data_IF_394231737380
#
_entry.id   IF_394231737380
#
_cell.length_a   1.000
_cell.length_b   1.000
_cell.length_c   1.000
_cell.angle_alpha   90.00
_cell.angle_beta   90.00
_cell.angle_gamma   90.00
#
_symmetry.space_group_name_H-M   'P 1'
#
loop_
_entity.id
_entity.type
_entity.pdbx_description
1 polymer ?
#
# COMPACT_ATOMS: atom_id res chain seq x y z
N UNK A 1 4.73 23.34 -8.46
CA UNK A 1 5.35 22.12 -8.90
C UNK A 1 5.43 21.80 -7.27
N UNK A 2 5.58 20.41 -7.51
CA UNK A 2 5.48 19.55 -5.94
C UNK A 2 6.31 18.69 -6.45
N UNK A 3 8.10 18.27 -5.51
CA UNK A 3 8.52 17.28 -5.76
C UNK A 3 8.02 15.88 -5.35
N UNK A 4 7.57 14.93 -5.50
CA UNK A 4 7.54 13.92 -5.41
C UNK A 4 8.44 12.83 -5.54
N UNK A 5 8.61 12.18 -4.39
CA UNK A 5 9.49 10.73 -4.55
C UNK A 5 8.74 9.36 -3.79
N UNK A 6 8.92 8.66 -4.43
CA UNK A 6 8.42 7.17 -4.55
C UNK A 6 9.89 6.03 -4.24
N UNK A 7 10.03 5.45 -2.83
CA UNK A 7 10.48 4.57 -2.66
C UNK A 7 10.97 3.19 -3.04
N UNK A 8 11.96 2.77 -3.61
CA UNK A 8 12.19 1.25 -3.77
C UNK A 8 12.90 0.35 -2.86
N UNK A 9 12.40 0.08 -1.90
CA UNK A 9 13.77 -0.46 -1.24
C UNK A 9 13.00 -1.61 -0.33
N UNK A 10 13.93 -2.93 -0.48
CA UNK A 10 14.05 -3.67 -0.37
C UNK A 10 13.95 -4.26 1.59
N UNK A 11 13.39 -5.02 1.87
CA UNK A 11 13.25 -4.73 3.27
C UNK A 11 14.83 -5.73 3.93
N UNK A 12 14.83 -5.34 5.15
CA UNK A 12 16.13 -6.16 5.71
C UNK A 12 15.70 -7.91 5.83
N UNK A 13 15.55 -8.94 5.46
CA UNK A 13 15.44 -10.07 6.10
C UNK A 13 15.65 -10.60 7.53
N UNK A 14 15.09 -11.34 7.84
CA UNK A 14 14.84 -12.11 8.89
C UNK A 14 14.99 -13.40 8.46
N UNK A 15 15.65 -14.46 9.34
CA UNK A 15 15.06 -15.79 9.58
C UNK A 15 14.13 -16.32 10.04
N UNK A 16 12.66 -16.74 9.29
CA UNK A 16 11.94 -16.78 9.69
C UNK A 16 12.15 -18.80 10.61
N UNK A 17 12.65 -19.03 10.77
CA UNK A 17 12.95 -20.48 11.40
C UNK A 17 14.00 -20.36 12.67
N UNK A 18 13.90 -18.79 12.95
CA UNK A 18 14.37 -18.40 14.29
C UNK A 18 13.09 -18.68 14.89
N UNK A 19 13.52 -19.07 16.29
CA UNK A 19 12.62 -19.77 17.18
C UNK A 19 11.63 -18.64 18.35
N UNK A 20 13.22 -17.42 18.43
CA UNK A 20 12.47 -16.34 19.17
C UNK A 20 11.78 -15.47 18.25
N UNK A 21 12.02 -15.46 17.25
CA UNK A 21 10.90 -14.72 15.68
C UNK A 21 9.59 -15.41 15.51
N UNK A 22 9.18 -16.23 15.67
CA UNK A 22 8.12 -17.30 15.33
C UNK A 22 7.14 -16.99 16.62
N UNK A 23 5.90 -16.64 15.65
CA UNK A 23 4.74 -16.50 17.21
C UNK A 23 4.00 -17.88 18.17
N UNK A 24 4.61 -18.76 16.80
CA UNK A 24 4.67 -19.89 17.56
C UNK A 24 4.81 -21.15 18.31
N UNK A 25 6.23 -20.68 18.28
CA UNK A 25 7.03 -21.20 19.09
C UNK A 25 7.29 -20.59 20.60
N UNK A 26 7.33 -21.70 21.51
CA UNK A 26 7.56 -21.45 22.86
C UNK A 26 9.13 -20.78 23.27
N UNK A 27 9.83 -20.56 22.75
CA UNK A 27 10.94 -19.50 22.88
C UNK A 27 10.82 -18.15 22.02
N UNK A 28 9.28 -17.88 21.77
CA UNK A 28 9.12 -16.79 21.59
C UNK A 28 9.61 -15.37 22.21
N UNK A 29 9.99 -14.22 21.42
CA UNK A 29 11.02 -13.45 21.97
C UNK A 29 10.38 -11.90 21.21
N UNK A 30 8.81 -11.16 21.79
CA UNK A 30 8.84 -9.74 21.16
C UNK A 30 10.12 -8.81 20.72
N UNK A 31 10.97 -9.06 22.25
CA UNK A 31 11.94 -7.87 22.27
C UNK A 31 12.76 -8.33 20.93
N UNK A 32 13.33 -8.94 20.37
CA UNK A 32 14.07 -9.55 19.60
C UNK A 32 12.97 -9.31 18.26
N UNK A 33 12.22 -9.84 18.13
CA UNK A 33 11.30 -9.29 16.92
C UNK A 33 11.58 -7.86 16.71
N UNK A 34 11.44 -6.83 17.71
CA UNK A 34 11.53 -5.51 17.69
C UNK A 34 12.95 -5.22 17.19
N UNK A 35 13.89 -5.81 17.97
CA UNK A 35 15.06 -5.15 17.40
C UNK A 35 15.81 -5.61 16.45
N UNK A 36 15.55 -7.35 16.08
CA UNK A 36 16.13 -7.73 14.60
C UNK A 36 15.32 -7.53 13.24
N UNK A 37 14.15 -7.30 13.19
CA UNK A 37 12.87 -7.49 12.59
C UNK A 37 12.67 -5.63 11.77
N UNK A 38 11.81 -4.49 13.14
CA UNK A 38 11.15 -4.00 13.20
C UNK A 38 12.18 -2.43 12.75
N UNK A 39 12.98 -2.60 14.21
CA UNK A 39 14.14 -1.23 14.25
C UNK A 39 15.09 -1.25 12.65
N UNK A 40 15.71 -1.93 12.41
CA UNK A 40 16.56 -2.23 11.07
C UNK A 40 16.08 -1.73 10.23
N UNK A 41 14.64 -2.21 9.66
CA UNK A 41 13.91 -1.64 8.87
C UNK A 41 13.35 -0.17 8.86
N UNK A 42 13.14 0.17 10.06
CA UNK A 42 12.42 1.00 10.45
C UNK A 42 13.69 2.20 9.85
N UNK A 43 14.90 2.11 10.56
CA UNK A 43 15.91 2.76 10.07
C UNK A 43 16.00 2.80 8.88
N UNK A 44 16.24 2.21 8.07
CA UNK A 44 16.42 1.94 6.72
C UNK A 44 15.46 2.86 5.68
N UNK A 45 13.94 2.66 6.00
CA UNK A 45 13.35 3.43 5.86
C UNK A 45 13.29 5.20 6.55
N UNK A 46 13.96 6.04 7.31
CA UNK A 46 14.67 6.83 7.99
C UNK A 46 15.92 7.14 7.10
N UNK A 47 16.82 6.50 6.58
CA UNK A 47 17.46 7.13 5.86
C UNK A 47 17.07 7.20 4.52
N UNK A 48 15.99 6.55 3.63
CA UNK A 48 15.93 6.64 2.82
C UNK A 48 14.72 8.22 3.04
N UNK A 49 14.06 8.74 3.59
CA UNK A 49 13.47 9.71 3.75
C UNK A 49 14.35 10.69 4.17
N UNK A 50 15.72 10.61 5.14
CA UNK A 50 16.44 11.59 4.92
C UNK A 50 17.13 11.87 3.74
N UNK A 51 17.61 11.14 2.58
CA UNK A 51 17.74 10.83 1.17
C UNK A 51 16.84 12.06 0.59
N UNK A 52 15.72 11.57 0.55
CA UNK A 52 14.61 12.00 -0.18
C UNK A 52 14.61 13.63 0.43
N UNK A 53 14.28 13.97 1.57
CA UNK A 53 14.57 15.76 2.10
C UNK A 53 15.87 16.25 1.70
N UNK A 54 17.11 15.70 1.47
CA UNK A 54 18.06 16.23 0.85
C UNK A 54 17.88 16.65 -0.40
N UNK A 55 17.15 15.89 -1.18
CA UNK A 55 17.02 16.06 -2.51
C UNK A 55 15.39 16.95 -2.80
N UNK A 56 15.03 17.24 -1.25
CA UNK A 56 13.58 18.73 -1.76
C UNK A 56 12.74 18.07 -2.02
N UNK A 57 12.53 17.04 -1.25
CA UNK A 57 11.27 16.10 -1.66
C UNK A 57 9.77 17.00 -1.25
N UNK A 58 8.88 17.35 -1.67
CA UNK A 58 7.58 17.62 -1.03
C UNK A 58 6.82 16.93 -0.58
N UNK A 59 6.35 15.28 -0.95
CA UNK A 59 6.40 14.30 -0.66
C UNK A 59 6.77 13.20 -0.78
N UNK A 60 6.99 12.08 0.08
CA UNK A 60 7.91 10.73 -0.07
C UNK A 60 6.77 9.99 0.39
N UNK A 61 6.70 8.35 -0.77
CA UNK A 61 5.88 7.38 -0.67
C UNK A 61 6.61 6.53 0.24
N UNK A 62 6.53 5.85 0.75
CA UNK A 62 7.64 4.60 1.44
C UNK A 62 6.18 3.69 0.54
N UNK A 63 7.29 1.84 1.30
CA UNK A 63 6.77 0.92 0.93
C UNK A 63 5.40 0.40 1.58
N UNK A 64 4.63 -0.70 1.06
CA UNK A 64 3.66 -1.27 2.29
C UNK A 64 4.20 -1.65 3.28
N UNK A 65 3.35 -1.71 4.17
CA UNK A 65 4.26 -2.49 5.89
C UNK A 65 6.04 -2.63 5.81
N UNK A 66 6.20 -1.03 6.04
CA UNK A 66 7.89 -0.46 6.01
C UNK A 66 8.70 -1.16 7.07
N UNK A 67 7.92 -1.10 8.21
CA UNK A 67 8.45 -2.22 8.99
C UNK A 67 8.63 -3.27 9.09
N UNK A 68 7.74 -4.23 8.04
CA UNK A 68 7.82 -5.33 8.18
C UNK A 68 7.03 -6.33 8.94
N UNK A 69 6.05 -6.09 9.55
CA UNK A 69 5.12 -6.34 10.37
C UNK A 69 3.77 -7.43 10.26
N UNK A 70 4.00 -7.65 8.85
CA UNK A 70 2.50 -8.43 8.45
C UNK A 70 2.53 -9.52 8.87
N UNK A 71 3.57 -10.35 9.22
CA UNK A 71 3.43 -11.67 9.35
C UNK A 71 2.78 -12.11 10.70
N UNK A 72 3.63 -10.94 11.55
CA UNK A 72 2.71 -11.01 13.22
C UNK A 72 1.41 -10.70 12.98
N UNK A 73 1.19 -9.67 12.52
CA UNK A 73 -0.14 -9.20 12.60
C UNK A 73 -1.38 -10.18 12.01
N UNK A 74 -1.15 -10.81 11.01
CA UNK A 74 -1.52 -12.46 10.78
C UNK A 74 -1.79 -13.69 11.59
N UNK A 75 -0.96 -13.35 12.85
CA UNK A 75 -0.82 -14.32 13.43
C UNK A 75 -2.10 -14.51 14.84
N UNK A 76 -3.69 -14.68 14.20
CA UNK A 76 -4.95 -13.92 15.02
C UNK A 76 -4.82 -15.23 15.97
N UNK A 77 -4.15 -16.74 16.19
CA UNK A 77 -4.66 -17.35 17.07
C UNK A 77 -3.70 -17.15 18.52
N UNK A 78 -2.58 -16.02 18.26
CA UNK A 78 -1.41 -15.64 19.28
C UNK A 78 -1.69 -14.19 19.52
N UNK A 79 -2.69 -14.03 19.99
CA UNK A 79 -2.91 -12.17 20.58
C UNK A 79 -1.94 -11.73 21.06
N UNK A 80 -1.51 -12.12 22.18
CA UNK A 80 -0.68 -11.71 22.95
C UNK A 80 1.10 -11.85 22.59
N UNK A 81 1.41 -12.53 21.35
CA UNK A 81 2.48 -12.10 20.65
C UNK A 81 2.28 -10.96 19.13
N UNK A 82 0.97 -10.86 19.02
CA UNK A 82 0.37 -9.82 18.15
C UNK A 82 0.81 -8.44 18.79
N UNK A 83 0.29 -8.08 20.01
CA UNK A 83 -0.32 -7.07 20.62
C UNK A 83 0.86 -6.45 21.43
N UNK A 84 2.28 -7.00 21.38
CA UNK A 84 3.67 -7.18 21.81
C UNK A 84 4.40 -6.11 20.70
N UNK A 85 4.32 -6.81 19.43
CA UNK A 85 4.93 -6.26 18.28
C UNK A 85 4.33 -5.23 17.30
N UNK A 86 3.01 -4.82 16.99
CA UNK A 86 2.34 -4.66 16.28
C UNK A 86 2.27 -3.28 17.04
N UNK A 87 2.61 -1.87 16.57
CA UNK A 87 2.73 -0.58 17.03
C UNK A 87 1.17 -0.03 16.84
N UNK A 88 0.71 0.86 17.74
CA UNK A 88 -0.26 1.66 17.59
C UNK A 88 0.49 2.76 16.73
N UNK A 89 -0.81 3.49 16.35
CA UNK A 89 -0.22 4.47 14.99
C UNK A 89 -1.69 5.72 15.99
N UNK A 90 -0.83 7.10 16.78
CA UNK A 90 0.36 7.23 16.60
C UNK A 90 1.64 6.14 17.55
N UNK A 91 2.81 6.29 17.03
CA UNK A 91 3.56 5.29 17.96
C UNK A 91 4.96 5.30 17.46
N UNK A 92 6.73 4.65 18.26
CA UNK A 92 7.53 4.93 17.94
C UNK A 92 7.85 5.19 16.45
N UNK A 93 7.49 4.23 15.06
CA UNK A 93 7.67 4.17 13.91
C UNK A 93 7.16 5.54 13.56
N UNK A 94 5.93 5.83 13.55
CA UNK A 94 5.57 7.25 13.02
C UNK A 94 5.75 8.47 13.89
N UNK A 95 6.40 8.07 14.45
CA UNK A 95 7.60 9.41 15.80
C UNK A 95 8.63 9.49 15.00
N UNK A 96 9.52 8.17 14.80
CA UNK A 96 10.64 8.37 13.97
C UNK A 96 10.80 9.01 12.49
N UNK A 97 10.04 8.36 11.85
CA UNK A 97 9.14 8.81 10.58
C UNK A 97 8.82 10.82 10.95
N UNK A 98 8.15 11.10 11.35
CA UNK A 98 7.65 12.42 11.95
C UNK A 98 8.74 13.19 12.11
N UNK A 99 9.61 12.64 12.98
CA UNK A 99 11.08 13.67 13.14
C UNK A 99 11.80 13.94 12.01
N UNK A 100 11.59 13.22 10.83
CA UNK A 100 12.58 13.41 9.68
C UNK A 100 12.18 14.44 9.07
N UNK A 101 10.08 14.20 9.09
CA UNK A 101 9.04 14.82 8.26
C UNK A 101 9.35 16.13 8.42
N UNK A 102 9.04 16.70 9.65
CA UNK A 102 9.80 17.75 10.25
C UNK A 102 11.01 18.40 9.89
N UNK A 103 11.87 17.98 9.75
CA UNK A 103 13.29 18.35 9.96
C UNK A 103 13.57 18.51 8.38
N UNK A 104 13.06 17.88 7.17
CA UNK A 104 12.99 18.58 5.76
C UNK A 104 11.87 19.26 5.82
N UNK A 105 10.83 19.60 6.17
CA UNK A 105 9.25 20.28 6.08
C UNK A 105 9.13 19.41 4.49
N UNK A 106 8.66 18.13 4.87
CA UNK A 106 8.16 17.26 3.67
C UNK A 106 6.84 16.26 4.50
N UNK A 107 6.34 16.64 3.31
CA UNK A 107 4.81 15.03 3.61
C UNK A 107 5.58 13.63 3.58
N UNK A 108 4.91 12.94 4.49
CA UNK A 108 5.56 11.28 4.11
C UNK A 108 4.39 10.57 4.38
N UNK A 109 4.26 9.65 3.22
CA UNK A 109 2.94 8.94 2.93
C UNK A 109 3.62 7.28 3.37
N UNK A 110 3.61 6.54 4.75
CA UNK A 110 4.08 5.19 4.69
C UNK A 110 3.10 4.55 5.22
N UNK A 111 3.04 3.25 4.71
CA UNK A 111 2.70 1.91 4.70
C UNK A 111 3.10 0.93 6.00
N UNK A 112 2.16 0.89 7.04
CA UNK A 112 2.49 0.44 8.12
C UNK A 112 1.58 -0.95 8.39
N UNK A 113 1.48 -1.64 9.74
CA UNK A 113 0.63 -2.32 10.37
C UNK A 113 0.55 -1.60 11.87
N UNK A 114 -1.06 -1.51 11.83
CA UNK A 114 -1.67 -0.62 13.36
C UNK A 114 -2.31 -1.86 14.10
N UNK A 115 -1.88 -1.59 15.19
CA UNK A 115 -3.21 -1.95 16.18
C UNK A 115 -3.79 -1.08 17.15
N UNK A 116 -5.52 -1.38 17.13
CA UNK A 116 -6.22 -0.31 17.78
C UNK A 116 -6.73 -1.52 18.42
N UNK A 117 -6.76 -1.31 19.90
CA UNK A 117 -7.05 -1.76 20.96
C UNK A 117 -6.87 -3.83 20.38
N UNK A 118 -7.90 -4.32 20.12
CA UNK A 118 -7.70 -6.02 19.76
C UNK A 118 -7.85 -5.90 18.19
N UNK A 119 -8.02 -5.20 17.55
CA UNK A 119 -8.28 -5.22 16.17
C UNK A 119 -6.85 -4.80 15.74
N UNK A 120 -6.49 -5.55 14.14
CA UNK A 120 -5.24 -5.22 13.71
C UNK A 120 -5.58 -4.70 12.04
N UNK A 121 -5.06 -3.87 11.51
CA UNK A 121 -4.90 -3.42 9.80
C UNK A 121 -4.20 -3.27 9.19
N UNK A 122 -3.78 -3.49 7.99
CA UNK A 122 -2.87 -2.95 7.13
C UNK A 122 -3.21 -1.35 6.92
N UNK A 123 -2.13 -0.43 7.27
CA UNK A 123 -2.66 0.81 7.43
C UNK A 123 -1.42 1.37 6.73
N UNK A 124 -1.57 3.08 6.15
CA UNK A 124 -1.00 3.70 5.31
C UNK A 124 -1.26 5.30 6.43
N UNK A 125 -0.26 5.53 6.74
CA UNK A 125 -0.40 7.24 7.51
C UNK A 125 0.01 8.39 6.79
N UNK A 126 -0.36 9.44 6.29
CA UNK A 126 0.07 10.64 6.07
C UNK A 126 0.49 11.35 7.32
N UNK A 127 1.88 11.62 6.61
CA UNK A 127 2.34 12.50 7.99
C UNK A 127 2.79 14.29 7.11
N UNK A 128 2.71 15.14 8.46
CA UNK A 128 2.75 16.64 7.45
C UNK A 128 3.85 17.26 7.85
N UNK A 129 4.16 18.32 7.38
CA UNK A 129 5.31 18.86 6.80
C UNK A 129 6.10 19.07 8.50
N UNK A 130 4.89 19.07 9.63
CA UNK A 130 5.31 19.53 11.05
C UNK A 130 5.60 17.86 12.04
N UNK A 131 5.46 17.15 11.08
CA UNK A 131 5.78 15.66 11.60
C UNK A 131 4.48 14.98 12.64
N UNK A 132 2.99 16.08 12.14
CA UNK A 132 2.32 15.22 13.02
C UNK A 132 1.32 14.37 11.73
N UNK A 133 0.50 13.29 12.32
CA UNK A 133 -0.14 12.68 11.53
C UNK A 133 -1.27 13.56 11.07
N UNK A 134 -1.68 13.36 9.84
CA UNK A 134 -2.78 14.41 9.42
C UNK A 134 -3.75 13.42 9.30
N UNK A 135 -3.63 12.33 8.45
CA UNK A 135 -4.64 11.21 8.32
C UNK A 135 -4.12 9.41 8.16
N UNK A 136 -5.12 8.67 8.26
CA UNK A 136 -4.82 7.27 7.69
C UNK A 136 -5.72 6.69 6.82
N UNK A 137 -5.12 5.86 6.53
CA UNK A 137 -5.75 4.98 5.35
C UNK A 137 -5.98 3.39 5.87
N UNK A 138 -7.25 2.70 6.04
CA UNK A 138 -7.39 1.07 6.19
C UNK A 138 -7.12 0.67 4.99
N UNK A 139 -6.33 -0.23 4.60
CA UNK A 139 -6.33 -1.32 3.43
C UNK A 139 -7.85 -1.81 3.42
N UNK A 140 -8.32 -1.32 2.56
CA UNK A 140 -9.45 -1.92 1.91
C UNK A 140 -9.81 -3.43 1.53
N UNK A 141 -9.52 -3.72 0.62
CA UNK A 141 -9.15 -5.29 -0.13
C UNK A 141 -8.18 -6.37 0.73
N UNK A 142 -8.18 -6.80 1.47
CA UNK A 142 -7.64 -8.01 2.07
C UNK A 142 -6.80 -9.19 0.71
N UNK A 143 -6.12 -9.60 0.92
CA UNK A 143 -5.09 -11.01 0.37
C UNK A 143 -6.00 -12.11 1.01
N UNK A 144 -5.76 -13.00 0.24
CA UNK A 144 -6.14 -14.44 1.39
C UNK A 144 -5.50 -14.28 2.52
N UNK A 145 -4.14 -13.76 2.72
CA UNK A 145 -3.31 -14.30 3.74
C UNK A 145 -3.90 -13.24 5.06
N UNK A 146 -3.83 -11.96 4.27
CA UNK A 146 -4.14 -10.55 5.43
C UNK A 146 -5.23 -10.90 6.41
N UNK A 147 -6.51 -11.56 5.42
CA UNK A 147 -8.03 -12.32 6.24
C UNK A 147 -7.86 -12.97 7.11
N UNK A 148 -6.70 -13.49 7.28
CA UNK A 148 -6.83 -14.11 9.01
C UNK A 148 -6.57 -13.56 9.91
N UNK A 149 -5.70 -12.48 10.08
CA UNK A 149 -5.78 -11.74 10.95
C UNK A 149 -5.90 -9.95 11.18
N UNK A 150 -6.18 -9.40 9.95
CA UNK A 150 -6.04 -8.27 9.51
C UNK A 150 -7.87 -7.86 8.75
N UNK A 151 -8.03 -6.80 9.90
CA UNK A 151 -9.38 -6.32 9.24
C UNK A 151 -9.42 -4.94 8.21
N UNK A 152 -10.99 -5.23 7.51
CA UNK A 152 -10.82 -4.23 6.20
C UNK A 152 -10.96 -2.83 6.65
N UNK A 153 -10.26 -1.86 6.26
CA UNK A 153 -11.32 -0.51 6.09
C UNK A 153 -12.39 -0.60 4.95
N UNK A 154 -12.91 0.75 5.44
CA UNK A 154 -14.38 0.86 5.36
C UNK A 154 -14.81 2.15 4.25
N UNK A 155 -13.56 3.09 3.93
CA UNK A 155 -13.82 4.21 3.42
C UNK A 155 -12.43 4.90 2.15
N UNK A 156 -12.46 5.52 1.55
CA UNK A 156 -11.75 5.93 0.99
C UNK A 156 -11.00 7.73 1.25
N UNK A 157 -10.55 7.72 2.43
CA UNK A 157 -10.57 9.57 2.70
C UNK A 157 -9.53 9.91 1.53
N UNK A 158 -9.52 11.23 1.61
CA UNK A 158 -8.72 12.57 1.08
C UNK A 158 -8.46 13.31 1.90
N UNK A 159 -7.07 14.12 1.82
CA UNK A 159 -6.59 14.67 2.57
C UNK A 159 -6.03 15.81 2.31
N UNK A 160 -5.93 17.35 2.84
CA UNK A 160 -5.84 18.78 2.17
C UNK A 160 -4.08 18.64 2.74
N UNK A 161 -3.44 18.67 1.85
CA UNK A 161 -2.23 19.42 2.83
C UNK A 161 -2.12 20.83 1.38
N UNK A 162 -0.73 21.13 1.91
CA UNK A 162 -0.17 22.64 1.18
C UNK A 162 -0.03 22.16 -0.48
N UNK A 163 0.08 21.24 -1.06
CA UNK A 163 0.96 20.97 -2.12
C UNK A 163 -0.51 20.67 -3.04
N UNK A 164 -1.95 20.01 -2.26
CA UNK A 164 -3.08 19.47 -2.94
C UNK A 164 -3.33 18.51 -2.22
N UNK A 165 -4.38 18.19 -2.87
CA UNK A 165 -4.92 16.45 -2.01
C UNK A 165 -4.65 15.01 -2.32
N UNK A 166 -3.62 14.74 -1.02
CA UNK A 166 -3.49 13.43 -1.24
C UNK A 166 -4.76 12.11 -0.46
N UNK A 167 -5.19 11.04 -2.14
CA UNK A 167 -5.41 10.25 -1.76
C UNK A 167 -4.68 8.71 -1.24
N UNK A 168 -4.78 7.35 -0.02
CA UNK A 168 -3.97 6.80 -0.35
C UNK A 168 -5.12 5.08 -1.04
N UNK A 169 -4.22 4.41 -1.31
CA UNK A 169 -3.99 2.93 -1.70
C UNK A 169 -3.68 2.01 -0.85
N UNK A 170 -3.68 0.86 -0.81
CA UNK A 170 -2.81 -0.05 -0.38
C UNK A 170 -2.50 -1.82 -1.49
N UNK A 171 -1.55 -1.82 -2.02
CA UNK A 171 -0.99 -3.33 -2.87
C UNK A 171 -2.43 -3.58 -3.60
N UNK A 172 -3.01 -4.58 -2.80
CA UNK A 172 -4.14 -5.16 -3.23
C UNK A 172 -5.80 -4.71 -3.75
N UNK A 173 -5.79 -3.68 -2.89
CA UNK A 173 -6.90 -2.38 -3.67
C UNK A 173 -7.17 -2.05 -5.03
N UNK A 174 -5.35 -2.52 -5.57
CA UNK A 174 -5.64 -1.88 -7.14
C UNK A 174 -5.55 -2.70 -7.74
N UNK A 175 -5.93 -4.29 -7.49
CA UNK A 175 -6.46 -5.13 -8.36
C UNK A 175 -7.73 -4.69 -9.00
N UNK A 176 -8.64 -4.13 -7.94
CA UNK A 176 -10.00 -3.78 -7.86
C UNK A 176 -10.26 -1.78 -8.46
N UNK A 177 -10.49 -2.03 -9.81
CA UNK A 177 -10.77 -0.38 -10.33
C UNK A 177 -11.90 0.20 -9.36
N UNK A 178 -12.28 -0.60 -9.05
CA UNK A 178 -13.27 0.39 -7.87
C UNK A 178 -12.74 0.94 -6.58
N UNK A 179 -11.91 0.50 -6.26
CA UNK A 179 -11.22 1.14 -5.47
C UNK A 179 -10.46 2.90 -5.57
N UNK A 180 -10.08 2.84 -6.81
CA UNK A 180 -9.69 3.88 -6.81
C UNK A 180 -10.24 4.72 -8.01
N UNK A 181 -11.44 4.24 -8.46
CA UNK A 181 -12.64 5.14 -8.75
C UNK A 181 -13.69 5.65 -7.55
N UNK A 182 -13.92 4.90 -6.63
CA UNK A 182 -14.58 5.97 -5.44
C UNK A 182 -13.37 6.60 -4.99
N UNK A 183 -12.56 6.31 -4.50
CA UNK A 183 -11.18 7.25 -4.28
C UNK A 183 -11.07 8.61 -4.96
N UNK A 184 -11.40 8.81 -6.13
CA UNK A 184 -11.08 9.79 -7.09
C UNK A 184 -12.15 10.74 -7.21
N UNK A 185 -13.59 9.55 -6.56
CA UNK A 185 -14.74 10.55 -6.72
C UNK A 185 -14.41 11.70 -5.14
N UNK A 186 -13.98 11.71 -4.80
CA UNK A 186 -13.68 12.67 -3.23
C UNK A 186 -12.51 13.35 -3.36
N UNK A 187 -11.70 12.83 -5.13
CA UNK A 187 -11.15 14.71 -5.85
C UNK A 187 -9.75 14.67 -4.84
N UNK A 188 -8.84 13.47 -5.04
CA UNK A 188 -7.26 13.96 -4.68
C UNK A 188 -6.61 14.33 -6.02
N UNK A 189 -6.02 14.81 -5.89
CA UNK A 189 -5.05 15.49 -6.87
C UNK A 189 -3.89 14.35 -7.01
N UNK A 190 -3.41 13.84 -6.43
CA UNK A 190 -2.30 12.69 -6.12
C UNK A 190 -2.84 11.40 -5.79
N UNK A 191 -2.66 9.79 -5.96
CA UNK A 191 -2.94 9.04 -5.02
C UNK A 191 -1.35 8.40 -4.87
N UNK A 192 -1.52 8.29 -3.47
CA UNK A 192 -0.37 7.01 -2.75
C UNK A 192 -0.34 6.02 -2.79
N UNK A 193 0.25 5.02 -3.20
CA UNK A 193 0.63 3.76 -3.65
C UNK A 193 1.53 2.75 -2.86
N UNK A 194 1.83 2.68 -1.50
CA UNK A 194 2.56 1.95 -1.45
C UNK A 194 2.06 0.46 -1.57
N UNK A 195 2.70 -0.48 -1.92
CA UNK A 195 3.05 -2.04 -2.17
C UNK A 195 3.87 -2.66 -1.99
N UNK A 196 3.76 -4.61 -2.19
CA UNK A 196 4.55 -5.10 -2.09
C UNK A 196 4.86 -5.44 -3.79
N UNK A 197 3.92 -5.16 -4.34
CA UNK A 197 4.12 -5.54 -5.96
C UNK A 197 3.94 -7.19 -5.98
N UNK A 198 3.44 -8.48 -5.31
CA UNK A 198 3.11 -9.49 -5.60
C UNK A 198 2.83 -9.82 -6.64
N UNK A 199 3.02 -10.89 -7.32
CA UNK A 199 2.05 -11.34 -8.82
C UNK A 199 1.51 -10.45 -9.67
N UNK A 200 2.32 -9.27 -9.94
CA UNK A 200 2.48 -8.25 -10.61
C UNK A 200 3.57 -8.76 -12.16
N UNK A 201 3.21 -9.17 -12.99
CA UNK A 201 3.67 -8.94 -14.29
C UNK A 201 4.44 -8.21 -14.95
N UNK A 202 5.70 -7.82 -15.50
CA UNK A 202 6.27 -6.25 -15.35
C UNK A 202 5.26 -5.38 -16.41
N UNK A 203 4.02 -6.29 -17.57
CA UNK A 203 3.60 -5.25 -18.25
C UNK A 203 2.11 -5.33 -17.83
N UNK A 204 1.36 -6.13 -16.90
CA UNK A 204 0.22 -5.65 -15.89
C UNK A 204 0.20 -4.35 -15.09
N UNK A 205 1.57 -4.56 -14.43
CA UNK A 205 2.01 -3.68 -13.18
C UNK A 205 1.81 -2.01 -14.34
N UNK A 206 2.31 -1.99 -15.50
CA UNK A 206 2.80 -0.81 -16.10
C UNK A 206 1.44 -0.40 -16.90
N UNK A 207 0.89 -1.11 -17.33
CA UNK A 207 -0.52 -1.12 -18.23
C UNK A 207 -1.43 -0.81 -17.03
N UNK A 208 -2.25 -1.44 -15.58
CA UNK A 208 -2.93 -0.79 -14.82
C UNK A 208 -2.61 0.29 -14.20
N UNK A 209 -1.07 0.84 -14.08
CA UNK A 209 -0.79 2.09 -13.52
C UNK A 209 -0.84 3.63 -14.33
N UNK A 210 -0.67 3.02 -15.68
CA UNK A 210 -0.67 3.81 -16.62
C UNK A 210 -2.34 4.32 -17.03
N UNK A 211 -3.33 3.01 -16.80
CA UNK A 211 -4.40 3.39 -17.24
C UNK A 211 -5.20 3.68 -16.00
N UNK A 212 -5.03 3.47 -14.68
CA UNK A 212 -5.98 3.97 -13.46
C UNK A 212 -5.66 5.52 -13.10
N UNK A 213 -4.23 5.81 -13.53
CA UNK A 213 -4.23 7.64 -13.85
C UNK A 213 -5.42 7.90 -14.59
N UNK A 214 -4.76 7.56 -16.03
CA UNK A 214 -5.47 8.18 -16.98
C UNK A 214 -7.34 8.35 -16.74
N UNK A 215 -7.57 7.40 -16.36
CA UNK A 215 -9.23 6.30 -16.55
C UNK A 215 -9.77 7.44 -15.25
N UNK A 216 -9.04 8.69 -14.37
CA UNK A 216 -9.62 8.92 -13.31
C UNK A 216 -8.53 10.01 -13.14
N UNK A 217 -8.18 10.77 -13.95
CA UNK A 217 -7.04 12.06 -14.42
C UNK A 217 -6.62 12.44 -13.20
N UNK A 218 -6.08 11.30 -12.36
CA UNK A 218 -5.02 11.52 -11.01
C UNK A 218 -3.68 10.99 -11.34
N UNK A 219 -2.42 11.97 -10.65
CA UNK A 219 -1.13 11.76 -10.40
C UNK A 219 -1.22 10.56 -9.19
N UNK A 220 -0.54 9.20 -9.69
CA UNK A 220 -0.62 8.55 -9.28
C UNK A 220 1.64 8.37 -8.16
N UNK A 221 1.61 7.85 -7.39
CA UNK A 221 2.97 8.19 -7.28
C UNK A 221 2.91 6.30 -6.23
N UNK A 222 3.45 5.60 -6.71
CA UNK A 222 4.20 4.00 -6.75
C UNK A 222 5.41 3.32 -5.57
N UNK A 223 4.84 3.19 -4.73
CA UNK A 223 6.68 2.63 -3.98
C UNK A 223 6.03 1.16 -3.58
N UNK A 224 6.90 0.73 -4.76
CA UNK A 224 6.89 -0.83 -4.56
C UNK A 224 8.05 -1.29 -4.09
N UNK A 225 8.00 -2.52 -3.18
CA UNK A 225 9.32 -3.72 -2.41
C UNK A 225 9.66 -4.18 -3.26
N UNK A 226 10.99 -4.13 -3.87
CA UNK A 226 11.86 -5.33 -4.59
C UNK A 226 11.92 -6.23 -3.25
N UNK A 227 11.93 -7.34 -4.12
CA UNK A 227 11.88 -8.60 -3.20
C UNK A 227 12.33 -10.18 -4.02
N UNK A 228 12.60 -11.28 -3.39
CA UNK A 228 12.97 -12.51 -4.19
C UNK A 228 11.75 -12.97 -4.95
N UNK A 229 10.67 -12.42 -4.69
CA UNK A 229 9.10 -12.95 -4.66
C UNK A 229 8.64 -11.91 -5.87
N UNK A 230 9.26 -10.27 -6.13
CA UNK A 230 8.71 -9.75 -7.06
C UNK A 230 9.63 -8.61 -7.67
N UNK A 231 10.25 -8.51 -8.97
CA UNK A 231 11.11 -7.85 -9.25
C UNK A 231 11.04 -6.25 -8.66
N UNK A 232 10.00 -5.40 -7.82
CA UNK A 232 9.97 -4.46 -7.59
C UNK A 232 9.03 -3.38 -9.04
N UNK A 233 9.25 -2.06 -8.95
CA UNK A 233 9.17 -1.61 -9.74
C UNK A 233 8.17 -0.43 -9.62
N UNK A 234 8.99 0.55 -8.83
CA UNK A 234 8.18 1.65 -8.26
C UNK A 234 8.33 2.97 -9.54
N UNK A 235 7.40 3.49 -8.91
CA UNK A 235 6.77 4.79 -10.55
C UNK A 235 5.93 5.80 -10.36
N UNK A 236 5.85 7.14 -10.60
CA UNK A 236 5.59 8.04 -10.25
C UNK A 236 4.23 8.34 -12.31
N UNK A 237 3.24 8.35 -12.38
CA UNK A 237 2.30 8.49 -13.34
C UNK A 237 1.71 9.92 -12.89
N UNK A 238 1.94 10.29 -14.37
CA UNK A 238 1.15 11.52 -14.57
C UNK A 238 -1.08 11.36 -14.53
N UNK A 239 -1.33 12.51 -14.28
CA UNK A 239 -2.81 12.24 -15.05
C UNK A 239 -3.53 11.93 -16.17
N UNK A 240 -2.35 11.77 -17.19
CA UNK A 240 -2.49 11.57 -18.11
C UNK A 240 -2.09 9.98 -18.66
N UNK A 241 -1.96 9.29 -18.14
CA UNK A 241 -1.40 8.34 -17.45
C UNK A 241 0.35 7.65 -18.48
N UNK A 242 1.37 8.85 -18.14
CA UNK A 242 2.66 8.79 -18.68
C UNK A 242 3.26 8.81 -17.55
N UNK A 243 4.04 7.59 -17.70
CA UNK A 243 5.09 7.37 -16.38
C UNK A 243 6.27 8.41 -17.17
N UNK A 244 6.29 9.01 -15.41
CA UNK A 244 7.29 10.25 -15.45
C UNK A 244 8.73 10.19 -14.64
N UNK A 245 8.52 8.96 -14.14
CA UNK A 245 9.45 8.61 -13.44
C UNK A 245 9.87 6.64 -13.00
N UNK A 246 10.67 6.38 -13.06
CA UNK A 246 10.92 4.78 -12.75
C UNK A 246 12.04 4.28 -12.62
N UNK A 247 11.81 3.38 -11.69
CA UNK A 247 13.16 2.73 -10.80
C UNK A 247 13.75 1.52 -11.55
N UNK A 248 12.85 1.29 -11.94
CA UNK A 248 12.98 -0.27 -12.71
C UNK A 248 13.38 -1.31 -11.86
N UNK A 249 13.60 -2.29 -12.19
CA UNK A 249 13.26 -3.96 -11.55
C UNK A 249 14.89 -4.15 -10.77
N UNK A 250 14.69 -4.46 -9.54
CA UNK A 250 15.23 -5.20 -9.10
C UNK A 250 16.68 -3.90 -7.99
N UNK A 251 16.05 -2.78 -8.22
CA UNK A 251 16.78 -2.14 -7.61
C UNK A 251 16.18 -1.41 -6.15
N UNK A 252 17.39 -0.67 -4.95
CA UNK A 252 17.35 -0.23 -4.06
C UNK A 252 17.37 0.98 -4.15
N UNK A 253 16.23 2.34 -4.70
CA UNK A 253 16.64 3.43 -4.81
C UNK A 253 15.06 4.36 -4.47
N UNK A 254 15.55 5.67 -4.73
CA UNK A 254 14.35 6.51 -5.11
C UNK A 254 14.36 7.12 -5.76
N UNK A 255 12.91 7.64 -6.62
CA UNK A 255 12.70 7.95 -7.61
C UNK A 255 11.98 9.45 -7.44
N UNK A 256 12.02 10.24 -8.31
CA UNK A 256 11.73 11.59 -8.40
C UNK A 256 10.79 12.09 -9.64
N UNK A 257 9.84 13.07 -8.95
CA UNK A 257 8.85 13.65 -10.52
C UNK A 257 8.50 15.16 -9.59
N UNK A 258 8.77 15.71 -10.70
CA UNK A 258 8.14 17.29 -10.41
C UNK A 258 6.77 17.12 -11.05
N UNK A 259 5.96 17.60 -10.14
CA UNK A 259 4.33 17.20 -10.92
C UNK A 259 3.62 18.57 -10.86
N UNK A 260 3.32 19.69 -11.31
CA UNK A 260 1.74 20.44 -10.90
C UNK A 260 0.71 19.49 -10.46
N UNK A 261 0.39 19.57 -9.23
CA UNK A 261 -0.65 18.52 -8.91
C UNK A 261 -2.30 19.70 -8.72
N UNK A 262 -2.09 20.54 -9.32
CA UNK A 262 -3.35 21.55 -9.85
C UNK A 262 -3.81 21.74 -10.89
N UNK A 263 -2.98 21.32 -11.94
CA UNK A 263 -2.70 21.44 -13.51
C UNK A 263 -3.73 20.11 -14.12
N UNK A 264 -4.97 21.14 -14.65
CA UNK A 264 -6.10 20.19 -15.05
C UNK A 264 -5.12 19.81 -16.35
N UNK A 265 -6.42 18.62 -16.47
CA UNK A 265 -5.87 18.05 -18.05
C UNK A 265 -7.11 18.44 -19.15
N UNK A 266 -6.42 19.04 -19.80
CA UNK A 266 -7.41 19.75 -20.83
C UNK A 266 -6.94 18.85 -21.69
N UNK A 267 -7.66 18.30 -22.95
CA UNK A 267 -7.64 17.61 -23.97
C UNK A 267 -8.62 17.46 -24.90
N UNK A 268 -8.16 18.06 -26.48
CA UNK A 268 -8.70 18.03 -27.13
C UNK A 268 -9.75 17.34 -27.85
N UNK A 269 -11.22 17.42 -27.47
CA UNK A 269 -12.14 16.02 -27.29
C UNK A 269 -13.06 16.33 -28.83
N UNK A 270 -13.07 15.16 -29.31
CA UNK A 270 -13.43 14.86 -31.13
C UNK A 270 -14.32 15.78 -31.98
N UNK A 271 -15.05 16.43 -31.08
CA UNK A 271 -16.69 16.50 -31.74
C UNK A 271 -17.10 18.33 -31.90
N UNK A 272 -16.14 19.01 -30.85
CA UNK A 272 -16.72 20.72 -31.60
C UNK A 272 -14.91 21.46 -30.87
N UNK A 273 -14.18 21.22 -31.23
CA UNK A 273 -12.83 21.83 -30.93
C UNK A 273 -12.52 22.46 -29.49
N UNK A 274 -13.92 21.95 -28.74
CA UNK A 274 -13.41 23.26 -27.54
C UNK A 274 -12.31 22.09 -26.19
N UNK A 275 -11.58 23.06 -25.78
CA UNK A 275 -10.73 22.48 -24.96
C UNK A 275 -11.67 22.40 -23.70
N UNK A 276 -11.93 21.42 -23.46
CA UNK A 276 -12.33 20.59 -22.23
C UNK A 276 -11.46 20.17 -21.14
N UNK A 277 -11.81 20.13 -20.08
CA UNK A 277 -11.46 19.57 -19.04
C UNK A 277 -11.75 18.30 -18.72
N UNK A 278 -11.25 17.31 -19.56
CA UNK A 278 -11.72 16.17 -19.42
C UNK A 278 -11.22 15.60 -18.21
N UNK A 279 -10.50 15.79 -16.79
CA UNK A 279 -10.74 15.42 -15.55
C UNK A 279 -12.09 15.80 -14.91
N UNK A 280 -12.80 16.90 -15.35
CA UNK A 280 -14.20 17.82 -15.10
C UNK A 280 -15.04 16.73 -15.38
N UNK A 281 -15.13 16.18 -16.71
CA UNK A 281 -15.94 15.61 -17.78
C UNK A 281 -16.16 14.44 -16.82
N UNK A 282 -15.01 13.69 -17.01
CA UNK A 282 -15.61 12.07 -15.93
C UNK A 282 -16.19 11.75 -15.00
N UNK A 283 -16.10 12.84 -14.39
CA UNK A 283 -17.16 13.33 -13.46
C UNK A 283 -18.61 13.78 -13.52
N UNK A 284 -19.02 14.93 -14.42
CA UNK A 284 -20.02 15.07 -14.42
C UNK A 284 -20.36 14.38 -15.41
N UNK A 285 -20.12 14.24 -16.77
CA UNK A 285 -20.57 12.88 -17.26
C UNK A 285 -20.95 11.37 -17.15
N UNK A 286 -20.87 10.87 -15.79
CA UNK A 286 -20.85 10.03 -15.32
C UNK A 286 -22.37 9.59 -14.95
N UNK A 287 -22.94 8.25 -14.99
CA UNK A 287 -24.18 7.73 -15.06
C UNK A 287 -24.24 6.60 -13.83
N UNK A 288 -24.26 7.12 -12.59
CA UNK A 288 -24.22 6.52 -11.66
C UNK A 288 -25.34 5.70 -11.58
N UNK A 289 -26.62 6.08 -11.82
CA UNK A 289 -27.90 5.18 -12.18
C UNK A 289 -27.71 4.08 -13.13
N UNK A 290 -26.31 3.46 -13.56
CA UNK A 290 -26.35 2.76 -14.38
C UNK A 290 -25.57 1.89 -13.62
N UNK A 291 -24.76 1.91 -12.60
CA UNK A 291 -23.75 1.26 -11.98
C UNK A 291 -23.96 0.55 -11.06
N UNK A 292 -25.65 -0.04 -10.94
CA UNK A 292 -26.13 -0.43 -9.90
C UNK A 292 -25.51 -1.88 -9.60
N UNK A 293 -25.35 -2.62 -11.20
CA UNK A 293 -24.68 -4.08 -10.88
C UNK A 293 -23.32 -4.25 -10.02
N UNK A 294 -22.06 -2.57 -9.86
CA UNK A 294 -20.90 -2.99 -9.07
C UNK A 294 -21.27 -2.51 -7.50
N UNK A 295 -22.82 -2.75 -7.12
CA UNK A 295 -22.60 -3.26 -6.04
C UNK A 295 -23.55 -3.80 -5.21
N UNK A 296 -23.73 -4.77 -6.60
CA UNK A 296 -24.34 -6.31 -6.01
C UNK A 296 -23.45 -6.93 -5.35
N UNK A 297 -23.83 -7.74 -3.94
CA UNK A 297 -22.95 -8.21 -3.28
C UNK A 297 -22.88 -9.83 -4.19
N UNK A 298 -23.52 -10.42 -4.51
CA UNK A 298 -24.01 -11.80 -5.76
C UNK A 298 -24.19 -11.14 -7.16
N UNK A 299 -23.54 -10.60 -7.96
CA UNK A 299 -23.38 -10.49 -9.35
C UNK A 299 -22.91 -11.68 -9.90
N UNK A 300 -24.09 -11.73 -11.22
CA UNK A 300 -23.97 -12.85 -11.90
C UNK A 300 -22.81 -13.71 -12.57
N UNK A 301 -21.41 -12.65 -12.46
CA UNK A 301 -20.27 -13.06 -12.48
C UNK A 301 -19.45 -14.02 -11.58
N UNK A 302 -20.23 -13.97 -10.18
CA UNK A 302 -19.75 -14.18 -9.07
C UNK A 302 -20.66 -16.05 -9.21
N UNK A 303 -21.66 -15.98 -9.34
CA UNK A 303 -22.00 -17.26 -9.66
C UNK A 303 -21.13 -18.68 -10.52
N UNK A 304 -21.19 -17.65 -12.03
CA UNK A 304 -20.18 -18.24 -12.86
C UNK A 304 -18.69 -19.00 -12.41
N UNK A 305 -17.80 -17.90 -12.04
CA UNK A 305 -17.00 -18.22 -11.18
C UNK A 305 -17.09 -19.50 -9.73
N UNK A 306 -17.82 -19.05 -9.01
CA UNK A 306 -18.18 -19.89 -7.80
C UNK A 306 -18.34 -21.54 -7.94
N UNK A 307 -19.10 -21.90 -9.17
CA UNK A 307 -19.23 -22.97 -9.76
C UNK A 307 -17.84 -23.97 -10.15
N UNK A 308 -16.43 -23.01 -9.94
CA UNK A 308 -15.23 -23.92 -10.32
C UNK A 308 -15.06 -23.99 -8.76
N UNK A 309 -15.12 -25.18 -8.15
CA UNK A 309 -14.22 -26.24 -7.37
C UNK A 309 -13.05 -25.61 -6.77
N UNK A 310 -12.10 -25.61 -7.04
CA UNK A 310 -10.84 -24.68 -6.81
C UNK A 310 -10.97 -23.06 -6.65
N UNK A 311 -11.82 -22.09 -7.10
CA UNK A 311 -12.31 -20.97 -6.71
C UNK A 311 -12.98 -20.84 -5.12
N UNK A 312 -14.36 -22.02 -5.10
CA UNK A 312 -14.62 -22.07 -4.19
C UNK A 312 -13.78 -22.97 -2.75
N UNK A 313 -12.88 -23.39 -2.60
CA UNK A 313 -12.04 -23.85 -1.81
C UNK A 313 -10.78 -22.98 -1.53
N UNK A 314 -10.97 -22.28 -1.87
CA UNK A 314 -9.92 -20.68 -1.80
C UNK A 314 -10.40 -19.99 -0.73
N UNK A 315 -11.79 -20.11 -0.54
CA UNK A 315 -12.78 -18.73 0.24
C UNK A 315 -12.88 -19.81 1.64
N UNK A 316 -12.91 -20.42 1.81
CA UNK A 316 -12.87 -21.57 2.75
C UNK A 316 -12.10 -21.25 4.08
N UNK A 317 -12.47 -20.84 4.67
CA UNK A 317 -12.34 -20.25 6.19
C UNK A 317 -10.87 -21.11 6.75
N UNK A 318 -11.55 -22.90 7.44
CA UNK A 318 -9.80 -23.19 7.55
C UNK A 318 -8.63 -23.22 6.50
N UNK A 319 -8.85 -23.26 4.95
CA UNK A 319 -7.60 -23.39 3.90
C UNK A 319 -7.76 -21.33 3.84
N UNK A 320 -7.91 -20.75 4.76
CA UNK A 320 -7.46 -19.21 4.86
C UNK A 320 -6.35 -19.18 6.16
N UNK A 321 -7.02 -20.12 7.41
CA UNK A 321 -5.76 -19.60 8.50
C UNK A 321 -5.00 -21.15 8.17
N UNK A 322 -4.71 -22.17 7.40
CA UNK A 322 -3.90 -22.67 6.93
C UNK A 322 -2.62 -21.96 6.20
N UNK A 323 -3.07 -21.12 5.09
CA UNK A 323 -2.18 -20.84 4.44
C UNK A 323 -1.56 -18.95 5.14
N UNK A 324 -2.19 -18.29 6.28
CA UNK A 324 -1.22 -17.69 6.81
C UNK A 324 -0.37 -17.94 7.56
N UNK A 325 -0.56 -19.09 7.95
CA UNK A 325 0.65 -19.57 9.09
C UNK A 325 1.35 -20.63 8.26
N UNK A 326 1.21 -21.37 6.84
CA UNK A 326 2.25 -21.72 6.29
C UNK A 326 3.88 -20.88 6.04
N UNK A 327 3.56 -19.66 6.44
CA UNK A 327 5.21 -18.97 6.16
C UNK A 327 5.53 -19.15 7.68
N UNK A 328 4.91 -20.02 8.69
CA UNK A 328 5.52 -20.06 9.70
C UNK A 328 5.12 -21.54 10.44
N UNK A 329 5.20 -22.54 9.17
CA UNK A 329 4.60 -23.43 9.92
C UNK A 329 5.91 -24.53 9.17
N UNK A 330 6.76 -24.83 10.77
CA UNK A 330 7.90 -25.91 10.33
C UNK A 330 7.60 -27.23 11.24
N UNK A 331 8.08 -28.34 10.64
CA UNK A 331 8.08 -29.35 10.91
C UNK A 331 9.02 -29.63 11.40
N UNK A 332 8.69 -30.27 12.63
CA UNK A 332 9.56 -30.09 13.62
C UNK A 332 10.92 -31.83 14.03
N UNK A 333 9.91 -32.34 13.30
CA UNK A 333 10.51 -33.72 12.85
C UNK A 333 11.52 -33.82 11.96
N UNK A 334 10.94 -32.37 10.68
CA UNK A 334 12.16 -33.28 9.96
C UNK A 334 13.05 -31.99 9.57
N UNK A 335 13.05 -31.26 10.25
CA UNK A 335 13.76 -29.43 10.88
C UNK A 335 13.92 -29.10 9.30
N UNK A 336 12.32 -28.56 9.18
CA UNK A 336 12.02 -28.12 7.14
C UNK A 336 11.22 -26.99 7.54
N UNK A 337 10.86 -25.93 6.90
CA UNK A 337 9.83 -24.96 6.85
C UNK A 337 8.72 -25.70 5.91
N UNK A 338 7.77 -26.08 5.86
CA UNK A 338 6.46 -26.55 4.89
C UNK A 338 5.78 -25.75 3.68
N UNK A 339 6.29 -25.74 2.90
CA UNK A 339 6.42 -25.34 1.36
C UNK A 339 4.78 -25.16 0.96
#
# INVERSE_FOLDING_TARGET
MARIASVQTEPIYYDVRDRALNPYSPDFDAAQVIEQVRRPNVEKQCERLRQAGENRADLVVLTEGSEVMGNWCQASDRPEARAQVVCEIPGETTEAYGAIARQYSMHVVAGLHERVGDTYYNAAVLIGRDGQIIGKYHKVHLTQAERAGITCGSDYPVFDTDIGRVGILICYDWIYPESLASLACNGPDLVCFPTHGYGWTEDLGEVTAKCRAADHSVNVAMAMTPSKFGPGRSCIVNRAGQIVADAGYHRDCIIYADLDLRLQRYDKFFVDESISDLGGRLFVDRRPETYKILTMEQPPALEKHMAQEHVRRRHEPEQRLARAHAGWAYDAENDRIME
#
